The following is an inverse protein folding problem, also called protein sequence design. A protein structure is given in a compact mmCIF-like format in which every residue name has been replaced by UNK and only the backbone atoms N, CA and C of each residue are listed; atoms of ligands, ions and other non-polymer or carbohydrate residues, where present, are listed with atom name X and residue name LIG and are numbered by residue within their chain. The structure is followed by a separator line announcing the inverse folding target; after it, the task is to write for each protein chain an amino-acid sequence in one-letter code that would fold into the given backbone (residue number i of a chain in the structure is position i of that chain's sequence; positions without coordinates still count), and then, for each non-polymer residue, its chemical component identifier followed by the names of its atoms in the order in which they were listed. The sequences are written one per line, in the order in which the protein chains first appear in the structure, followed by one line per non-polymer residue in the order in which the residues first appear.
data_IF_228290974448
#
_entry.id   IF_228290974448
#
_cell.length_a   1.000
_cell.length_b   1.000
_cell.length_c   1.000
_cell.angle_alpha   90.00
_cell.angle_beta   90.00
_cell.angle_gamma   90.00
#
_symmetry.space_group_name_H-M   'P 1'
#
loop_
_entity.id
_entity.type
_entity.pdbx_description
1 polymer ?
#
# COMPACT_ATOMS: atom_id res chain seq x y z
N UNK A 1 29.15 -15.09 -9.45
CA UNK A 1 27.80 -15.83 -9.68
C UNK A 1 26.90 -14.78 -11.09
N UNK A 2 26.80 -16.08 -11.99
CA UNK A 2 25.94 -15.29 -13.26
C UNK A 2 24.21 -14.62 -12.39
N UNK A 3 24.11 -13.86 -12.70
CA UNK A 3 22.75 -13.48 -12.16
C UNK A 3 21.62 -14.35 -12.85
N UNK A 4 20.56 -14.72 -12.02
CA UNK A 4 19.64 -15.49 -12.49
C UNK A 4 19.40 -14.85 -14.08
N UNK A 5 18.80 -15.82 -14.93
CA UNK A 5 18.07 -15.22 -16.14
C UNK A 5 16.87 -15.23 -15.82
N UNK A 6 16.57 -13.99 -15.86
CA UNK A 6 14.62 -13.83 -15.68
C UNK A 6 14.14 -14.64 -17.23
N UNK A 7 13.37 -15.50 -17.11
CA UNK A 7 13.13 -15.88 -18.19
C UNK A 7 12.03 -15.10 -19.26
N UNK A 8 12.58 -16.22 -20.75
CA UNK A 8 11.69 -14.75 -21.09
C UNK A 8 10.62 -15.96 -21.41
N UNK A 9 9.58 -15.10 -20.69
CA UNK A 9 8.32 -14.93 -21.16
C UNK A 9 7.46 -14.85 -22.01
N UNK A 10 6.64 -15.47 -22.75
CA UNK A 10 5.40 -14.75 -23.62
C UNK A 10 4.80 -13.48 -23.04
N UNK A 11 5.20 -12.58 -23.91
CA UNK A 11 4.70 -11.09 -23.40
C UNK A 11 3.17 -11.22 -23.32
N UNK A 12 2.48 -10.42 -22.85
CA UNK A 12 1.23 -10.13 -22.62
C UNK A 12 0.39 -9.39 -23.78
N UNK A 13 -0.52 -9.71 -24.53
CA UNK A 13 -1.03 -9.26 -25.76
C UNK A 13 -1.59 -7.81 -25.30
N UNK A 14 -0.97 -6.86 -26.15
CA UNK A 14 -1.45 -5.56 -25.53
C UNK A 14 -2.74 -5.59 -26.25
N UNK A 15 -3.25 -4.42 -25.68
CA UNK A 15 -4.84 -3.80 -25.51
C UNK A 15 -4.47 -2.74 -27.24
N UNK A 16 -5.30 -3.25 -27.98
CA UNK A 16 -5.40 -2.14 -29.32
C UNK A 16 -6.23 -0.74 -28.97
N UNK A 17 -6.28 0.39 -29.41
CA UNK A 17 -6.50 1.90 -29.16
C UNK A 17 -7.87 1.50 -29.15
N UNK A 18 -8.77 1.65 -29.55
CA UNK A 18 -10.19 1.27 -29.55
C UNK A 18 -10.57 0.53 -27.92
N UNK A 19 -10.06 -0.55 -27.59
CA UNK A 19 -9.99 -1.71 -26.25
C UNK A 19 -9.33 -0.27 -25.42
N UNK A 20 -8.90 0.17 -25.53
CA UNK A 20 -7.76 1.15 -24.34
C UNK A 20 -9.04 2.45 -24.52
N UNK A 21 -9.69 2.65 -25.38
CA UNK A 21 -10.42 3.89 -25.39
C UNK A 21 -11.79 3.34 -24.99
N UNK A 22 -12.27 2.39 -24.14
CA UNK A 22 -13.18 1.46 -24.01
C UNK A 22 -13.37 1.12 -22.35
N UNK A 23 -11.74 1.60 -22.13
CA UNK A 23 -11.75 1.29 -20.32
C UNK A 23 -11.50 2.58 -19.69
N UNK A 24 -12.83 2.42 -18.29
CA UNK A 24 -12.76 3.50 -17.85
C UNK A 24 -11.60 4.32 -17.54
N UNK A 25 -11.43 5.92 -17.85
CA UNK A 25 -10.19 6.98 -17.76
C UNK A 25 -9.42 6.74 -16.46
N UNK A 26 -9.40 6.30 -15.55
CA UNK A 26 -8.56 5.68 -14.40
C UNK A 26 -7.95 4.64 -14.83
N UNK A 27 -8.44 4.00 -15.67
CA UNK A 27 -7.73 2.22 -16.17
C UNK A 27 -6.67 3.06 -16.97
N UNK A 28 -7.30 3.76 -18.10
CA UNK A 28 -6.08 4.29 -18.78
C UNK A 28 -5.05 5.19 -18.41
N UNK A 29 -4.89 5.54 -17.31
CA UNK A 29 -3.81 6.32 -16.63
C UNK A 29 -3.09 4.86 -16.49
N UNK A 30 -1.56 4.96 -16.49
CA UNK A 30 -0.98 3.36 -16.16
C UNK A 30 0.01 4.13 -15.39
N UNK A 31 -0.33 5.63 -14.52
CA UNK A 31 0.18 6.06 -13.61
C UNK A 31 -0.79 6.66 -12.68
N UNK A 32 -0.47 6.42 -11.40
CA UNK A 32 -2.00 6.98 -10.47
C UNK A 32 -0.80 7.13 -9.13
N UNK A 33 -0.98 8.55 -8.51
CA UNK A 33 -0.48 8.94 -7.60
C UNK A 33 -1.59 9.03 -6.61
N UNK A 34 -0.78 8.15 -5.38
CA UNK A 34 -1.78 7.80 -4.22
C UNK A 34 -1.09 8.48 -2.74
N UNK A 35 -1.24 8.30 -1.59
CA UNK A 35 -0.45 8.27 -0.54
C UNK A 35 -0.04 7.46 -0.48
N UNK A 36 0.31 6.56 -1.10
CA UNK A 36 1.38 4.93 -0.69
C UNK A 36 2.48 5.25 -2.04
N UNK A 37 2.32 5.91 -2.32
CA UNK A 37 3.11 6.25 -3.47
C UNK A 37 3.31 6.66 -5.07
N UNK A 38 3.37 6.75 -6.52
CA UNK A 38 3.10 6.64 -7.74
C UNK A 38 2.85 5.21 -7.50
N UNK A 39 1.96 4.80 -8.18
CA UNK A 39 1.12 3.30 -8.69
C UNK A 39 1.37 3.19 -10.45
N UNK A 40 2.70 2.41 -10.67
CA UNK A 40 2.93 1.75 -12.56
C UNK A 40 1.77 0.45 -12.18
N UNK A 41 0.78 0.99 -13.08
CA UNK A 41 -0.57 -0.13 -13.71
C UNK A 41 -0.73 -0.21 -15.13
N UNK A 42 0.77 -0.16 -16.20
CA UNK A 42 0.45 -1.11 -17.70
C UNK A 42 -0.53 -2.13 -17.75
N UNK A 43 -0.53 -3.28 -16.49
CA UNK A 43 -0.87 -4.54 -16.99
C UNK A 43 -2.11 -4.38 -16.00
N UNK A 44 -3.33 -4.92 -16.78
CA UNK A 44 -4.71 -4.31 -16.24
C UNK A 44 -5.10 -5.92 -16.46
N UNK A 45 -6.29 -6.65 -15.34
CA UNK A 45 -7.10 -7.70 -15.38
C UNK A 45 -6.56 -8.60 -14.69
N UNK A 46 -7.31 -9.57 -13.98
CA UNK A 46 -6.76 -10.19 -13.23
C UNK A 46 -7.87 -11.19 -12.47
N UNK A 47 -7.53 -12.63 -12.84
CA UNK A 47 -8.40 -13.72 -12.52
C UNK A 47 -9.02 -13.76 -11.29
N UNK A 48 -8.27 -13.03 -10.24
CA UNK A 48 -8.79 -13.37 -9.13
C UNK A 48 -10.45 -12.58 -8.89
N UNK A 49 -11.07 -13.44 -8.16
CA UNK A 49 -12.34 -12.82 -7.58
C UNK A 49 -12.99 -12.21 -6.37
N UNK A 50 -11.63 -11.66 -5.87
CA UNK A 50 -11.66 -11.09 -4.44
C UNK A 50 -12.77 -10.05 -4.37
N UNK A 51 -14.04 -10.48 -3.09
CA UNK A 51 -15.22 -9.63 -3.43
C UNK A 51 -14.68 -7.93 -2.65
N UNK A 52 -13.57 -8.03 -1.97
CA UNK A 52 -12.75 -6.93 -1.68
C UNK A 52 -11.83 -5.88 -2.37
N UNK A 53 -12.02 -6.27 -3.24
CA UNK A 53 -10.86 -5.77 -4.32
C UNK A 53 -11.09 -4.68 -4.57
N UNK A 54 -10.08 -3.77 -4.91
CA UNK A 54 -10.35 -2.16 -5.15
C UNK A 54 -10.88 -2.12 -7.01
N UNK A 55 -10.49 -3.27 -7.59
CA UNK A 55 -11.14 -3.56 -8.85
C UNK A 55 -12.14 -2.94 -9.04
N UNK A 56 -13.05 -3.06 -8.10
CA UNK A 56 -14.87 -2.85 -7.98
C UNK A 56 -14.90 -1.56 -8.13
N UNK A 57 -14.07 -0.44 -7.76
CA UNK A 57 -14.30 0.78 -7.78
C UNK A 57 -13.30 1.21 -9.29
N UNK A 58 -13.05 0.76 -10.09
CA UNK A 58 -12.15 1.09 -11.17
C UNK A 58 -12.89 0.86 -12.33
N UNK A 59 -14.02 -0.11 -12.25
CA UNK A 59 -14.75 -0.91 -13.53
C UNK A 59 -14.13 -2.33 -14.00
N UNK A 60 -13.11 -2.78 -13.42
CA UNK A 60 -12.19 -3.75 -14.10
C UNK A 60 -12.42 -5.08 -13.39
N UNK A 61 -12.95 -5.21 -12.81
CA UNK A 61 -13.18 -6.38 -11.87
C UNK A 61 -13.84 -7.51 -12.76
N UNK A 62 -14.63 -7.22 -14.14
CA UNK A 62 -14.71 -8.44 -15.03
C UNK A 62 -13.51 -8.74 -15.60
N UNK A 63 -12.49 -7.93 -15.62
CA UNK A 63 -11.22 -8.17 -17.00
C UNK A 63 -10.67 -9.36 -15.83
N UNK A 64 -11.11 -10.52 -16.32
CA UNK A 64 -10.25 -11.48 -15.92
C UNK A 64 -9.22 -12.08 -16.60
N UNK A 65 -8.46 -11.59 -17.58
CA UNK A 65 -7.56 -11.66 -18.56
C UNK A 65 -6.64 -11.01 -18.86
N UNK A 66 -5.67 -10.87 -17.86
CA UNK A 66 -4.36 -10.20 -18.20
C UNK A 66 -3.85 -9.82 -19.53
N UNK A 67 -4.20 -8.50 -19.44
CA UNK A 67 -3.38 -7.62 -21.01
C UNK A 67 -2.56 -6.47 -20.58
N UNK A 68 -2.00 -6.18 -21.35
CA UNK A 68 -0.94 -5.09 -21.36
C UNK A 68 -1.16 -3.43 -22.31
N UNK A 69 -1.26 -2.62 -21.54
CA UNK A 69 -1.91 -1.09 -22.45
C UNK A 69 -0.32 -0.73 -23.09
N UNK A 70 0.53 -1.09 -22.61
CA UNK A 70 2.49 -0.69 -23.10
C UNK A 70 3.17 -1.98 -22.60
N UNK A 71 4.29 -1.37 -23.43
CA UNK A 71 5.43 -2.40 -23.09
C UNK A 71 5.64 -2.19 -21.52
N UNK A 72 6.63 -2.78 -21.15
CA UNK A 72 7.24 -2.95 -19.73
C UNK A 72 8.31 -1.55 -19.61
N UNK A 73 9.30 -1.21 -21.07
CA UNK A 73 9.80 -0.28 -21.27
C UNK A 73 9.44 1.16 -21.27
N UNK A 74 8.35 1.05 -22.01
CA UNK A 74 7.50 2.39 -21.90
C UNK A 74 7.25 2.74 -20.84
N UNK A 75 6.11 1.70 -20.06
CA UNK A 75 5.66 2.39 -18.67
C UNK A 75 6.80 2.97 -17.70
N UNK A 76 7.75 2.06 -17.72
CA UNK A 76 8.95 2.72 -17.07
C UNK A 76 9.46 3.54 -17.25
N UNK A 77 9.63 4.43 -18.93
CA UNK A 77 9.91 5.48 -19.12
C UNK A 77 9.09 6.58 -18.75
N UNK A 78 7.49 5.98 -18.63
CA UNK A 78 6.44 7.26 -18.37
C UNK A 78 6.38 7.61 -16.56
N UNK A 79 6.40 6.62 -16.08
CA UNK A 79 6.88 6.15 -14.71
C UNK A 79 8.24 7.24 -14.27
N UNK A 80 9.67 7.14 -14.84
CA UNK A 80 10.84 8.25 -14.34
C UNK A 80 10.59 9.75 -15.14
N UNK A 81 9.92 9.47 -16.40
CA UNK A 81 9.68 10.72 -17.25
C UNK A 81 8.25 11.91 -16.05
N UNK A 82 7.64 11.28 -15.12
CA UNK A 82 6.33 11.63 -14.90
C UNK A 82 6.53 13.18 -13.50
N UNK A 83 5.84 14.12 -13.96
CA UNK A 83 6.18 15.44 -13.27
C UNK A 83 6.17 15.31 -11.87
N UNK A 84 5.41 14.12 -11.05
CA UNK A 84 5.88 13.76 -9.69
C UNK A 84 6.80 12.97 -9.02
N UNK A 85 7.42 12.57 -10.01
CA UNK A 85 8.22 11.52 -9.90
C UNK A 85 9.68 12.03 -9.46
N UNK A 86 10.14 11.83 -8.28
CA UNK A 86 11.69 12.21 -7.58
C UNK A 86 12.36 10.79 -7.61
N UNK A 87 13.42 10.66 -8.06
CA UNK A 87 14.58 9.77 -7.61
C UNK A 87 15.03 9.43 -6.79
N UNK A 88 15.10 8.48 -6.06
CA UNK A 88 15.36 8.15 -4.26
C UNK A 88 14.65 8.64 -3.07
N UNK A 89 13.32 9.07 -3.50
CA UNK A 89 12.61 9.59 -2.72
C UNK A 89 10.95 9.58 -2.71
N UNK A 90 10.06 9.06 -4.40
CA UNK A 90 9.56 8.95 -4.97
C UNK A 90 8.74 7.56 -4.06
N UNK A 91 7.97 6.70 -3.25
CA UNK A 91 7.52 5.75 -3.62
C UNK A 91 6.88 5.63 -4.44
N UNK A 92 6.85 3.69 -4.96
CA UNK A 92 6.40 3.25 -6.29
C UNK A 92 5.79 1.90 -5.64
N UNK A 93 4.71 1.75 -6.39
CA UNK A 93 4.00 0.39 -6.26
C UNK A 93 3.28 -0.59 -7.49
N UNK A 94 3.47 -1.13 -7.81
CA UNK A 94 3.29 -2.15 -8.86
C UNK A 94 2.11 -3.03 -9.14
N UNK A 95 0.97 -2.59 -9.65
CA UNK A 95 0.00 -3.21 -10.19
C UNK A 95 -0.75 -3.05 -9.35
N UNK A 96 -0.79 -1.93 -7.82
CA UNK A 96 -1.27 -2.27 -7.06
C UNK A 96 -3.34 -1.96 -6.70
N UNK A 97 -3.88 -1.49 -8.38
CA UNK A 97 -5.36 -1.54 -8.40
C UNK A 97 -5.39 -2.41 -9.48
N UNK A 98 -4.67 -2.99 -10.28
CA UNK A 98 -5.05 -3.48 -11.37
C UNK A 98 -4.84 -5.19 -12.11
N UNK A 99 -3.90 -5.53 -10.98
CA UNK A 99 -3.82 -7.15 -10.97
C UNK A 99 -2.91 -7.81 -10.22
N UNK A 100 -2.72 -8.85 -9.80
CA UNK A 100 -1.68 -9.68 -8.76
C UNK A 100 -0.48 -9.87 -9.41
N UNK A 101 0.64 -8.97 -8.99
CA UNK A 101 1.82 -8.93 -9.86
C UNK A 101 2.89 -10.32 -9.94
N UNK A 102 2.25 -11.22 -9.04
CA UNK A 102 3.00 -12.67 -8.75
C UNK A 102 2.38 -13.36 -9.67
N UNK A 103 1.14 -13.31 -10.21
CA UNK A 103 0.42 -14.13 -11.47
C UNK A 103 1.45 -14.68 -12.25
N UNK A 104 1.20 -15.75 -12.70
CA UNK A 104 2.68 -16.65 -13.42
C UNK A 104 2.37 -15.55 -14.76
N UNK A 105 0.94 -15.23 -15.46
CA UNK A 105 1.33 -14.43 -16.59
C UNK A 105 2.31 -13.08 -16.66
N UNK A 106 1.81 -12.74 -15.20
CA UNK A 106 2.11 -11.15 -14.94
C UNK A 106 3.68 -10.68 -13.90
N UNK A 107 3.69 -11.82 -13.90
CA UNK A 107 5.19 -11.77 -12.87
C UNK A 107 6.56 -11.85 -13.58
N UNK A 108 6.63 -12.25 -15.38
CA UNK A 108 7.70 -11.76 -15.76
C UNK A 108 7.55 -9.84 -16.07
N UNK A 109 6.56 -9.58 -16.37
CA UNK A 109 6.68 -8.13 -16.28
C UNK A 109 7.28 -7.65 -15.10
N UNK A 110 6.25 -7.40 -13.68
CA UNK A 110 6.91 -7.80 -12.59
C UNK A 110 8.36 -7.69 -12.79
N UNK A 111 9.05 -8.46 -12.92
CA UNK A 111 10.70 -9.06 -12.77
C UNK A 111 10.92 -7.28 -13.93
N UNK A 112 10.45 -7.72 -15.01
CA UNK A 112 10.98 -6.55 -15.88
C UNK A 112 10.83 -5.52 -15.64
N UNK A 113 10.19 -5.18 -14.93
CA UNK A 113 9.33 -4.00 -14.13
C UNK A 113 10.66 -3.54 -13.25
N UNK A 114 11.21 -4.05 -12.36
CA UNK A 114 11.90 -4.21 -11.38
C UNK A 114 13.22 -3.59 -11.94
N UNK A 115 13.42 -5.00 -12.65
CA UNK A 115 14.94 -4.56 -13.74
C UNK A 115 15.46 -3.39 -14.12
N UNK A 116 14.22 -2.61 -14.80
CA UNK A 116 14.52 -1.50 -15.67
C UNK A 116 14.71 -0.23 -14.18
N UNK A 117 14.23 -0.32 -13.23
CA UNK A 117 14.12 0.66 -12.19
C UNK A 117 15.82 0.50 -11.43
N UNK A 118 15.95 -1.24 -11.20
CA UNK A 118 17.69 -1.07 -10.73
C UNK A 118 18.48 -0.70 -11.42
N UNK A 119 18.30 -0.82 -12.82
CA UNK A 119 19.40 -1.07 -13.64
C UNK A 119 19.67 0.97 -13.70
N UNK A 120 19.07 1.78 -13.35
CA UNK A 120 18.69 3.05 -13.20
C UNK A 120 19.37 3.47 -12.02
N UNK A 121 19.57 2.58 -11.26
CA UNK A 121 20.25 2.88 -9.99
C UNK A 121 19.44 3.33 -8.77
N UNK A 122 18.41 3.14 -8.87
CA UNK A 122 17.22 4.03 -8.44
C UNK A 122 16.82 3.61 -6.76
N UNK A 123 17.11 4.32 -5.88
CA UNK A 123 17.31 4.04 -3.97
C UNK A 123 15.73 3.95 -3.82
N UNK A 124 14.40 4.39 -4.42
CA UNK A 124 13.34 4.26 -4.35
C UNK A 124 12.45 2.82 -3.58
N UNK A 125 12.05 3.32 -2.20
CA UNK A 125 11.00 2.12 -2.42
C UNK A 125 9.99 1.57 -3.01
N UNK A 126 10.22 1.00 -3.63
CA UNK A 126 9.24 -0.21 -4.74
C UNK A 126 8.24 -1.19 -4.07
N UNK A 127 7.06 -1.44 -3.83
CA UNK A 127 6.06 -2.26 -3.38
C UNK A 127 5.19 -3.20 -4.15
N UNK A 128 5.55 -4.17 -3.92
CA UNK A 128 4.82 -4.96 -4.87
C UNK A 128 3.92 -6.12 -3.55
N UNK A 129 2.45 -5.71 -4.23
CA UNK A 129 1.69 -6.54 -3.07
C UNK A 129 0.80 -7.64 -3.83
N UNK A 130 1.14 -8.84 -3.05
CA UNK A 130 0.49 -10.10 -4.01
C UNK A 130 -0.42 -10.89 -2.99
N UNK A 131 -0.94 -11.83 -2.93
CA UNK A 131 -1.72 -13.18 -2.80
C UNK A 131 -1.23 -14.09 -3.16
N UNK A 132 -0.64 -14.35 -4.36
CA UNK A 132 -0.03 -15.51 -4.67
C UNK A 132 1.15 -16.43 -4.52
N UNK A 133 1.38 -17.23 -5.07
CA UNK A 133 2.28 -18.06 -4.47
C UNK A 133 3.69 -17.66 -5.19
N UNK A 134 4.61 -17.29 -4.26
CA UNK A 134 6.19 -16.85 -4.50
C UNK A 134 7.32 -18.26 -3.92
N UNK A 135 7.89 -18.76 -5.40
CA UNK A 135 9.10 -19.57 -5.10
C UNK A 135 10.39 -19.34 -4.97
N UNK A 136 10.62 -20.54 -4.65
CA UNK A 136 12.52 -19.85 -4.62
C UNK A 136 13.26 -18.92 -5.40
N UNK A 137 12.89 -19.58 -6.14
CA UNK A 137 13.55 -19.34 -7.86
C UNK A 137 12.54 -17.84 -7.61
N UNK A 138 11.74 -17.47 -7.38
CA UNK A 138 10.99 -16.00 -7.02
C UNK A 138 11.83 -15.37 -6.37
N UNK A 139 12.63 -15.59 -5.46
CA UNK A 139 13.28 -15.16 -4.38
C UNK A 139 14.50 -14.99 -4.59
N UNK A 140 15.29 -15.80 -5.43
CA UNK A 140 16.66 -15.35 -6.30
C UNK A 140 16.72 -14.07 -7.13
N UNK A 141 15.70 -14.08 -7.52
CA UNK A 141 15.28 -12.73 -8.59
C UNK A 141 15.02 -11.65 -8.19
N UNK A 142 14.36 -11.32 -6.97
CA UNK A 142 13.97 -10.47 -6.08
C UNK A 142 15.45 -10.47 -5.66
N UNK A 143 16.14 -10.63 -5.28
CA UNK A 143 17.87 -10.79 -4.62
C UNK A 143 18.84 -10.47 -5.53
N UNK A 144 18.12 -10.79 -6.62
CA UNK A 144 19.19 -9.73 -7.95
C UNK A 144 19.05 -8.49 -7.74
N UNK A 145 18.11 -7.77 -7.42
CA UNK A 145 18.13 -6.61 -7.47
C UNK A 145 18.75 -5.68 -6.26
N UNK A 146 19.58 -4.58 -6.80
CA UNK A 146 20.61 -4.26 -5.53
C UNK A 146 20.48 -2.81 -5.20
N UNK A 147 19.73 -2.07 -5.81
CA UNK A 147 19.73 -0.67 -5.36
C UNK A 147 18.35 -0.42 -5.35
N UNK A 148 17.16 -0.74 -5.57
CA UNK A 148 15.82 -0.80 -5.04
C UNK A 148 15.79 -1.31 -3.55
N UNK A 149 14.70 -0.11 -2.99
CA UNK A 149 14.18 -0.80 -1.48
C UNK A 149 12.73 -1.70 -2.19
N UNK A 150 12.96 -2.49 -2.54
CA UNK A 150 12.30 -3.27 -2.83
C UNK A 150 11.28 -4.22 -1.37
N UNK A 151 10.08 -3.74 -1.44
CA UNK A 151 9.07 -4.52 -0.13
C UNK A 151 7.99 -5.46 -0.95
N UNK A 152 8.34 -6.58 -0.58
CA UNK A 152 7.28 -7.79 -0.95
C UNK A 152 5.89 -7.74 0.26
N UNK A 153 4.80 -7.35 -0.37
CA UNK A 153 3.45 -7.10 0.73
C UNK A 153 2.40 -8.99 0.41
N UNK A 154 2.79 -9.47 1.26
CA UNK A 154 1.74 -10.79 1.39
C UNK A 154 0.37 -10.60 2.17
N UNK A 155 -0.31 -10.04 1.14
CA UNK A 155 -2.27 -10.41 1.75
C UNK A 155 -2.17 -11.43 2.26
N UNK A 156 -2.75 -11.86 3.42
CA UNK A 156 -3.32 -12.63 4.18
C UNK A 156 -5.24 -12.22 4.45
N UNK A 157 -5.94 -12.57 4.38
CA UNK A 157 -7.23 -12.01 4.96
C UNK A 157 -7.61 -13.25 6.01
N UNK A 158 -7.15 -14.94 5.29
CA UNK A 158 -7.41 -15.77 6.21
C UNK A 158 -9.27 -16.00 6.50
N UNK A 159 -9.76 -15.27 5.54
CA UNK A 159 -11.33 -15.42 5.55
C UNK A 159 -11.44 -16.56 4.86
N UNK A 160 -12.56 -17.58 5.32
CA UNK A 160 -13.10 -18.65 4.44
C UNK A 160 -14.69 -18.58 3.94
N UNK A 161 -14.39 -17.88 2.84
CA UNK A 161 -15.36 -17.46 2.27
C UNK A 161 -15.13 -17.58 0.65
N UNK A 162 -15.61 -18.57 -0.45
CA UNK A 162 -14.92 -18.56 -1.84
C UNK A 162 -15.27 -17.36 -2.23
N UNK A 163 -16.84 -16.29 -2.56
CA UNK A 163 -16.86 -15.04 -3.38
C UNK A 163 -16.03 -14.37 -2.24
N UNK A 164 -15.70 -13.97 -1.04
CA UNK A 164 -14.99 -13.44 -0.48
C UNK A 164 -13.39 -13.32 -0.67
N UNK A 165 -12.87 -14.34 -0.21
CA UNK A 165 -11.22 -15.04 -0.48
C UNK A 165 -11.22 -15.92 -1.66
N UNK A 166 -11.69 -15.78 -2.78
CA UNK A 166 -11.18 -16.91 -4.04
C UNK A 166 -9.87 -17.48 -4.14
N UNK A 167 -8.74 -16.96 -2.97
CA UNK A 167 -7.49 -18.13 -3.18
C UNK A 167 -7.22 -18.10 -1.56
N UNK A 168 -6.47 -19.59 -1.74
CA UNK A 168 -6.47 -20.46 -0.52
C UNK A 168 -5.66 -19.87 0.56
N UNK A 169 -6.09 -19.22 1.44
CA UNK A 169 -5.07 -18.84 2.50
C UNK A 169 -3.40 -19.47 2.44
N UNK A 170 -3.49 -20.83 2.39
CA UNK A 170 -1.86 -21.46 2.25
C UNK A 170 -1.13 -20.62 1.61
N UNK A 171 -1.57 -20.45 0.31
CA UNK A 171 -0.65 -19.61 -0.44
C UNK A 171 0.58 -18.28 -0.01
N UNK A 172 -0.39 -17.81 0.35
CA UNK A 172 -0.09 -16.18 1.38
C UNK A 172 0.86 -16.91 2.29
N UNK A 173 0.52 -17.59 3.38
CA UNK A 173 1.01 -18.15 4.14
C UNK A 173 2.26 -19.08 4.23
N UNK A 174 2.59 -19.64 3.15
CA UNK A 174 3.91 -20.15 2.58
C UNK A 174 4.70 -19.25 1.41
N UNK A 175 4.32 -18.27 0.87
CA UNK A 175 4.64 -17.40 0.01
C UNK A 175 5.65 -16.49 0.98
N UNK A 176 4.44 -16.23 2.44
CA UNK A 176 5.48 -15.01 3.33
C UNK A 176 6.36 -16.00 3.54
N UNK A 177 6.70 -17.56 4.33
CA UNK A 177 7.70 -18.02 5.18
C UNK A 177 9.35 -18.11 3.71
N UNK A 178 8.89 -18.31 2.63
CA UNK A 178 9.98 -18.75 1.82
C UNK A 178 10.39 -17.23 1.12
N UNK A 179 9.58 -16.15 0.99
CA UNK A 179 9.84 -15.05 1.16
C UNK A 179 10.94 -14.24 2.28
N UNK A 180 10.45 -14.68 3.51
CA UNK A 180 11.28 -14.39 4.56
C UNK A 180 12.72 -14.95 5.04
N UNK A 181 12.98 -16.59 4.74
CA UNK A 181 13.61 -17.85 4.44
C UNK A 181 14.78 -16.66 3.98
N UNK A 182 14.61 -16.45 2.72
CA UNK A 182 15.49 -16.15 1.37
C UNK A 182 15.43 -14.78 1.32
N UNK A 183 15.07 -13.73 1.77
CA UNK A 183 15.44 -12.31 2.07
C UNK A 183 17.16 -11.79 2.64
N UNK A 184 17.26 -11.48 1.45
CA UNK A 184 18.48 -10.82 1.72
C UNK A 184 18.56 -9.21 1.24
N UNK A 185 18.28 -8.49 -0.11
CA UNK A 185 18.40 -7.32 -0.51
C UNK A 185 16.95 -6.91 -0.76
N UNK A 186 15.70 -7.32 -0.24
CA UNK A 186 14.14 -7.05 -0.61
C UNK A 186 14.13 -7.39 1.52
N UNK A 187 13.06 -6.98 1.39
CA UNK A 187 12.15 -6.87 2.87
C UNK A 187 10.81 -7.54 2.47
N UNK A 188 10.24 -8.33 3.22
CA UNK A 188 9.09 -9.01 3.79
C UNK A 188 7.97 -8.54 4.49
N UNK A 189 6.52 -8.50 3.87
CA UNK A 189 5.85 -7.67 5.24
C UNK A 189 4.12 -8.41 5.22
N UNK A 190 4.05 -9.26 6.27
CA UNK A 190 2.72 -9.61 6.59
C UNK A 190 1.56 -8.90 6.25
N UNK A 191 0.65 -8.88 5.05
CA UNK A 191 -0.29 -7.94 4.95
C UNK A 191 -1.78 -8.02 5.52
N UNK A 192 -2.02 -7.93 6.49
CA UNK A 192 -3.06 -8.94 7.38
C UNK A 192 -4.36 -7.82 7.20
N UNK A 193 -4.96 -8.22 5.67
CA UNK A 193 -6.61 -7.59 5.63
C UNK A 193 -7.03 -8.28 4.83
N UNK A 194 -8.25 -7.39 4.47
CA UNK A 194 -8.86 -6.87 5.53
C UNK A 194 -9.23 -7.70 6.39
N UNK A 195 -9.45 -7.04 7.71
CA UNK A 195 -9.62 -7.81 8.83
C UNK A 195 -11.31 -7.36 9.07
N UNK A 196 -12.13 -8.06 8.58
CA UNK A 196 -13.65 -7.74 9.12
C UNK A 196 -14.09 -8.64 9.55
N UNK A 197 -15.29 -8.06 11.02
CA UNK A 197 -16.11 -8.60 11.73
C UNK A 197 -16.82 -9.81 11.56
N UNK A 198 -16.60 -10.92 12.45
CA UNK A 198 -17.10 -12.11 12.55
C UNK A 198 -17.12 -13.14 10.98
N UNK A 199 -16.14 -12.62 9.74
CA UNK A 199 -15.93 -13.04 9.00
C UNK A 199 -13.76 -13.54 9.29
N UNK A 200 -12.97 -13.18 9.70
CA UNK A 200 -11.71 -13.30 9.73
C UNK A 200 -11.04 -12.74 11.55
N UNK A 201 -11.81 -12.11 12.28
CA UNK A 201 -12.11 -11.44 13.47
C UNK A 201 -11.66 -12.64 14.86
N UNK A 202 -12.29 -14.14 14.52
CA UNK A 202 -12.06 -14.66 15.96
C UNK A 202 -10.39 -14.89 16.45
N UNK A 203 -10.36 -15.69 17.59
CA UNK A 203 -9.08 -15.41 18.49
C UNK A 203 -8.07 -17.00 17.75
N UNK A 204 -8.65 -17.13 17.02
CA UNK A 204 -8.04 -18.70 16.02
C UNK A 204 -7.51 -17.82 14.64
N UNK A 205 -7.99 -16.80 14.13
CA UNK A 205 -7.59 -15.99 13.62
C UNK A 205 -6.47 -14.79 13.90
N UNK A 206 -6.80 -14.26 14.94
CA UNK A 206 -5.78 -13.36 15.61
C UNK A 206 -4.57 -14.34 15.67
N UNK A 207 -4.75 -15.18 16.71
CA UNK A 207 -3.02 -16.51 16.72
C UNK A 207 -2.76 -16.92 15.52
N UNK A 208 -3.59 -16.90 14.42
CA UNK A 208 -2.79 -17.07 13.37
C UNK A 208 -2.16 -16.29 12.54
N UNK A 209 -2.79 -14.65 12.78
CA UNK A 209 -2.29 -14.03 12.11
C UNK A 209 -0.99 -13.55 13.23
N UNK A 210 -0.56 -13.89 14.36
CA UNK A 210 0.53 -13.69 15.57
C UNK A 210 1.92 -14.64 14.94
N UNK A 211 1.02 -16.66 14.86
CA UNK A 211 2.08 -17.22 14.06
C UNK A 211 2.63 -16.63 12.59
N UNK A 212 2.01 -15.86 12.00
CA UNK A 212 2.82 -15.69 10.51
C UNK A 212 3.42 -14.30 10.57
N UNK A 213 3.12 -13.43 11.42
CA UNK A 213 3.61 -12.27 12.02
C UNK A 213 5.75 -12.71 12.50
N UNK A 214 5.75 -13.94 12.66
CA UNK A 214 7.08 -14.04 12.75
C UNK A 214 7.71 -14.23 11.70
N UNK A 215 6.96 -14.62 10.54
CA UNK A 215 8.08 -14.89 9.40
C UNK A 215 7.51 -13.43 8.02
N UNK A 216 7.67 -12.14 8.68
CA UNK A 216 7.86 -11.29 8.03
C UNK A 216 8.88 -10.14 9.09
N UNK A 217 9.12 -9.43 8.00
CA UNK A 217 9.97 -7.86 9.08
C UNK A 217 9.20 -6.74 9.44
N UNK A 218 8.09 -7.00 9.17
CA UNK A 218 7.06 -6.05 10.13
C UNK A 218 5.34 -6.56 9.27
N UNK A 219 4.38 -6.60 9.99
CA UNK A 219 3.19 -6.87 9.96
C UNK A 219 2.03 -5.49 10.03
N UNK A 220 1.46 -5.37 8.55
CA UNK A 220 0.44 -3.89 8.72
C UNK A 220 -0.78 -4.72 8.45
N UNK A 221 -1.21 -4.61 9.49
CA UNK A 221 -3.17 -4.59 9.26
C UNK A 221 -3.78 -3.42 8.94
N UNK A 222 -4.98 -4.09 8.83
CA UNK A 222 -6.36 -2.95 8.57
C UNK A 222 -7.58 -3.62 8.31
N UNK A 223 -8.51 -2.96 8.39
CA UNK A 223 -9.88 -3.03 8.08
C UNK A 223 -10.00 -3.19 6.58
N UNK A 224 -11.70 -3.35 6.10
CA UNK A 224 -12.34 -3.48 5.22
C UNK A 224 -12.15 -2.16 4.28
N UNK A 225 -11.69 -1.87 3.20
CA UNK A 225 -12.55 -0.43 2.70
C UNK A 225 -13.89 -0.70 1.69
N UNK A 226 -14.84 -0.99 2.72
CA UNK A 226 -16.36 -0.41 2.25
C UNK A 226 -16.65 0.22 1.57
N UNK A 227 -17.33 -0.18 0.31
CA UNK A 227 -17.71 1.31 -0.60
C UNK A 227 -18.57 0.77 -1.09
N UNK A 228 -19.38 1.26 -2.01
CA UNK A 228 -20.80 1.18 -2.60
C UNK A 228 -20.87 -0.07 -3.50
N UNK A 229 -19.95 -0.08 -4.13
CA UNK A 229 -19.54 -0.92 -5.39
C UNK A 229 -19.13 -2.55 -4.66
N UNK A 230 -18.20 -2.39 -3.81
CA UNK A 230 -18.30 -3.61 -2.73
C UNK A 230 -19.31 -4.26 -2.36
N UNK A 231 -20.51 -3.25 -1.60
CA UNK A 231 -21.15 -3.39 -0.81
C UNK A 231 -22.45 -4.24 -2.02
N UNK A 232 -22.46 -3.63 -3.34
CA UNK A 232 -23.17 -4.11 -4.50
C UNK A 232 -23.10 -5.37 -4.64
N UNK A 233 -21.82 -5.76 -4.69
CA UNK A 233 -20.93 -7.05 -4.83
C UNK A 233 -21.68 -8.06 -3.76
N UNK A 234 -21.69 -7.80 -2.45
CA UNK A 234 -21.80 -8.71 -1.33
C UNK A 234 -23.74 -8.80 -1.87
N UNK A 235 -23.86 -7.86 -2.07
CA UNK A 235 -25.82 -7.47 -2.25
C UNK A 235 -26.01 -8.92 -3.21
N UNK A 236 -25.21 -8.52 -4.29
CA UNK A 236 -25.63 -9.87 -5.47
C UNK A 236 -24.99 -10.84 -5.63
N UNK A 237 -24.29 -11.19 -4.43
CA UNK A 237 -23.60 -12.74 -3.85
C UNK A 237 -24.53 -13.11 -2.75
N UNK A 238 -24.99 -12.29 -1.78
CA UNK A 238 -25.69 -12.83 -1.13
C UNK A 238 -25.09 -12.91 0.30
N UNK A 239 -23.77 -12.04 0.53
CA UNK A 239 -23.08 -12.06 1.08
C UNK A 239 -23.41 -10.80 2.40
N UNK A 240 -23.21 -11.77 3.74
CA UNK A 240 -23.83 -11.02 4.46
C UNK A 240 -23.15 -9.82 4.75
N UNK A 241 -23.90 -8.68 5.21
CA UNK A 241 -23.06 -7.28 5.33
C UNK A 241 -22.53 -6.71 6.59
N UNK A 242 -20.80 -6.82 6.13
CA UNK A 242 -20.43 -6.66 7.77
C UNK A 242 -20.33 -5.64 8.03
N UNK A 243 -21.27 -3.72 7.47
CA UNK A 243 -21.03 -2.90 8.22
C UNK A 243 -22.70 -2.36 7.47
N UNK A 244 -23.48 -1.20 8.25
CA UNK A 244 -24.71 -0.78 7.48
C UNK A 244 -23.88 0.08 6.23
N UNK A 245 -23.13 0.93 6.51
CA UNK A 245 -22.61 1.92 6.00
C UNK A 245 -21.19 1.79 5.08
N UNK A 246 -21.40 2.37 4.05
CA UNK A 246 -19.85 2.81 3.13
C UNK A 246 -19.22 3.92 3.72
N UNK A 247 -17.86 3.47 3.47
CA UNK A 247 -16.91 4.52 3.73
C UNK A 247 -15.47 4.93 2.94
N UNK A 248 -15.23 6.19 3.09
CA UNK A 248 -14.59 6.20 2.33
C UNK A 248 -12.73 5.84 2.61
N UNK A 249 -12.97 5.25 3.93
CA UNK A 249 -11.64 4.54 4.74
C UNK A 249 -11.91 3.28 4.74
N UNK A 250 -11.02 2.88 5.44
CA UNK A 250 -10.79 1.31 5.55
C UNK A 250 -11.82 1.37 7.34
N UNK A 251 -12.42 0.75 7.53
CA UNK A 251 -13.25 -0.09 8.74
C UNK A 251 -12.66 -0.70 9.50
N UNK A 252 -12.63 -0.05 10.62
CA UNK A 252 -11.53 -0.95 11.60
C UNK A 252 -12.38 -0.78 13.14
N UNK A 253 -13.53 -2.04 13.58
CA UNK A 253 -13.90 -1.37 15.08
C UNK A 253 -13.05 -1.06 15.91
N UNK A 254 -13.21 -0.52 16.96
CA UNK A 254 -12.66 -0.34 18.19
C UNK A 254 -12.29 -1.89 18.86
N UNK A 255 -13.58 -2.48 18.83
CA UNK A 255 -13.16 -3.93 19.68
C UNK A 255 -12.75 -4.78 19.19
N UNK A 256 -12.50 -4.86 17.49
CA UNK A 256 -11.90 -5.71 16.97
C UNK A 256 -10.48 -5.34 17.06
N UNK A 257 -9.83 -4.36 16.85
CA UNK A 257 -8.57 -3.53 17.01
C UNK A 257 -7.55 -3.94 18.31
N UNK A 258 -8.88 -3.72 19.68
CA UNK A 258 -8.63 -3.59 21.03
C UNK A 258 -8.01 -5.34 21.20
N UNK A 259 -8.59 -5.88 20.71
CA UNK A 259 -8.54 -7.59 20.45
C UNK A 259 -7.39 -8.04 20.19
N UNK A 260 -6.83 -7.38 19.16
CA UNK A 260 -5.45 -7.51 18.30
C UNK A 260 -4.42 -7.03 18.67
N UNK A 261 -4.65 -5.70 19.80
CA UNK A 261 -3.70 -5.63 20.31
C UNK A 261 -3.20 -6.07 21.49
N UNK A 262 -4.31 -6.17 21.84
CA UNK A 262 -4.69 -7.46 23.51
C UNK A 262 -3.47 -8.87 23.03
N UNK A 263 -3.50 -9.27 21.85
CA UNK A 263 -3.14 -10.54 21.78
C UNK A 263 -1.46 -10.56 21.33
N UNK A 264 -1.63 -9.17 21.12
CA UNK A 264 0.18 -8.81 20.17
C UNK A 264 0.83 -8.01 21.57
N UNK A 265 0.67 -8.17 22.92
CA UNK A 265 0.84 -7.91 23.96
C UNK A 265 1.29 -5.89 23.53
N UNK A 266 0.80 -5.39 23.29
CA UNK A 266 1.18 -3.89 22.24
C UNK A 266 1.18 -2.78 23.48
N UNK A 267 0.40 -3.01 24.98
CA UNK A 267 -0.42 -2.00 25.62
C UNK A 267 0.65 -1.80 26.50
N UNK A 268 1.81 -2.33 26.46
CA UNK A 268 3.35 -2.30 27.47
C UNK A 268 4.27 -2.14 26.41
N UNK A 269 4.00 -1.85 25.32
CA UNK A 269 5.11 -1.62 24.08
C UNK A 269 6.29 -0.74 24.28
N UNK A 270 6.95 -0.57 25.29
CA UNK A 270 8.56 -0.12 25.45
C UNK A 270 9.49 -1.35 25.38
N UNK A 271 9.41 -2.61 25.27
CA UNK A 271 10.48 -3.72 24.64
C UNK A 271 9.78 -4.48 24.23
N UNK A 272 10.03 -5.09 23.00
CA UNK A 272 9.70 -6.27 21.97
C UNK A 272 9.00 -7.20 22.37
N UNK A 273 7.92 -7.43 21.40
CA UNK A 273 7.01 -8.61 21.81
C UNK A 273 7.49 -10.10 21.15
N UNK A 274 7.49 -11.21 21.93
CA UNK A 274 7.52 -12.39 21.27
C UNK A 274 6.88 -12.21 20.05
N UNK A 275 6.29 -11.58 19.34
CA UNK A 275 5.73 -11.83 18.04
C UNK A 275 6.15 -10.79 17.01
N UNK A 276 5.64 -10.64 15.99
CA UNK A 276 6.51 -9.75 15.05
C UNK A 276 5.96 -8.16 15.22
N UNK A 277 6.23 -7.26 14.78
CA UNK A 277 5.71 -5.69 15.05
C UNK A 277 4.66 -5.45 14.01
N UNK A 278 3.68 -4.92 14.71
CA UNK A 278 2.31 -4.45 14.16
C UNK A 278 2.57 -2.97 14.06
N UNK A 279 1.53 -2.56 12.69
CA UNK A 279 1.56 -1.50 11.84
C UNK A 279 0.33 -0.90 11.72
N UNK A 280 -0.05 0.13 11.89
CA UNK A 280 -1.29 0.66 11.20
C UNK A 280 -1.46 1.32 9.93
N UNK A 281 -0.11 1.70 9.65
CA UNK A 281 0.09 2.17 8.18
C UNK A 281 1.38 1.45 6.98
N UNK A 282 1.15 0.84 6.09
CA UNK A 282 1.93 0.50 5.04
C UNK A 282 3.25 1.05 5.06
N UNK A 283 3.32 2.15 4.74
CA UNK A 283 4.92 3.44 4.94
C UNK A 283 5.53 3.17 6.28
N UNK A 284 4.45 3.16 7.45
CA UNK A 284 5.72 3.30 8.74
C UNK A 284 6.06 1.30 8.78
N UNK A 285 5.01 0.09 8.28
CA UNK A 285 5.82 -0.89 8.50
C UNK A 285 6.92 -1.30 7.02
N UNK A 286 7.01 -0.58 6.18
CA UNK A 286 8.13 -0.38 5.08
C UNK A 286 9.04 0.07 5.60
N UNK A 287 8.74 1.35 6.26
CA UNK A 287 10.20 2.52 6.68
C UNK A 287 10.98 1.25 7.58
N UNK A 288 10.03 0.34 9.11
CA UNK A 288 10.81 -0.09 9.81
C UNK A 288 11.78 -1.21 9.03
N UNK A 289 10.77 -2.19 8.80
CA UNK A 289 11.61 -3.48 7.59
C UNK A 289 12.87 -2.55 7.18
N UNK A 290 13.28 -1.90 6.68
CA UNK A 290 14.52 -0.99 6.09
C UNK A 290 14.75 -0.45 7.57
N UNK A 291 14.77 -0.39 8.44
CA UNK A 291 15.60 0.65 9.69
C UNK A 291 15.59 2.19 9.35
N UNK A 292 13.94 2.39 8.60
CA UNK A 292 14.43 4.16 8.35
C UNK A 292 12.90 4.76 8.73
N UNK A 293 13.00 6.08 8.30
CA UNK A 293 11.60 6.26 9.14
C UNK A 293 10.74 6.65 8.16
N UNK A 294 9.31 7.15 8.40
CA UNK A 294 8.33 7.02 8.01
C UNK A 294 8.39 7.79 6.61
N UNK A 295 8.75 7.92 4.99
CA UNK A 295 8.67 8.76 4.09
C UNK A 295 6.92 9.10 4.05
N UNK A 296 6.13 8.87 4.78
CA UNK A 296 4.99 9.85 4.69
C UNK A 296 4.60 10.80 5.77
N UNK A 297 5.58 11.18 6.99
CA UNK A 297 5.95 11.79 7.38
C UNK A 297 4.94 11.97 8.92
N UNK A 298 4.36 10.61 9.04
CA UNK A 298 3.55 10.24 10.34
C UNK A 298 3.99 10.53 11.29
N UNK A 299 4.90 11.14 11.79
CA UNK A 299 5.82 10.92 12.82
C UNK A 299 4.71 12.00 13.72
N UNK A 300 4.63 11.23 15.44
CA UNK A 300 3.32 12.09 16.27
C UNK A 300 2.04 11.97 15.80
N UNK A 301 1.67 11.27 15.46
CA UNK A 301 0.34 11.05 15.19
C UNK A 301 0.35 9.92 16.01
N UNK A 302 -0.51 10.84 16.80
CA UNK A 302 -0.83 9.64 17.91
C UNK A 302 -1.92 8.05 17.92
N UNK A 303 -2.76 8.07 16.93
CA UNK A 303 -3.63 7.28 16.51
C UNK A 303 -2.46 6.24 15.44
N UNK A 304 -1.52 6.37 15.34
CA UNK A 304 -0.21 5.52 14.89
C UNK A 304 0.61 5.02 15.52
N UNK A 305 1.10 6.25 16.34
CA UNK A 305 2.71 5.77 16.70
C UNK A 305 2.54 5.18 18.29
N UNK A 306 0.81 5.09 18.50
CA UNK A 306 0.84 4.37 20.17
C UNK A 306 1.15 3.32 20.04
N UNK A 307 1.36 2.66 18.84
CA UNK A 307 2.08 0.64 19.26
C UNK A 307 2.98 0.75 18.43
N UNK A 308 4.04 1.72 18.05
CA UNK A 308 5.05 1.43 17.13
C UNK A 308 6.04 1.46 18.14
N UNK A 309 7.72 0.76 17.79
CA UNK A 309 8.40 0.61 18.82
C UNK A 309 8.93 2.10 19.22
N UNK A 310 9.91 2.30 20.01
CA UNK A 310 10.46 2.92 20.63
C UNK A 310 11.72 3.46 19.80
N UNK A 311 12.36 2.65 19.74
CA UNK A 311 13.57 3.04 18.51
C UNK A 311 13.42 3.80 17.10
N UNK A 312 11.61 2.71 16.37
CA UNK A 312 10.80 3.15 14.65
C UNK A 312 10.64 4.96 15.55
N UNK A 313 10.29 5.00 16.95
CA UNK A 313 9.73 6.89 16.87
C UNK A 313 10.66 7.27 17.15
N UNK A 314 12.13 7.16 18.03
CA UNK A 314 13.06 7.90 17.75
C UNK A 314 13.58 8.44 16.03
N UNK A 315 13.82 7.22 15.16
CA UNK A 315 13.95 7.27 13.65
C UNK A 315 13.34 8.47 13.63
N UNK A 316 12.22 8.33 13.54
CA UNK A 316 11.11 8.97 12.62
C UNK A 316 11.38 10.75 13.50
N UNK A 317 11.68 10.67 14.74
CA UNK A 317 11.75 12.12 15.66
C UNK A 317 13.04 12.66 14.53
N UNK A 318 13.82 11.69 14.59
CA UNK A 318 15.07 12.29 14.34
C UNK A 318 15.04 13.08 12.81
N UNK A 319 14.16 11.64 11.77
CA UNK A 319 13.99 12.70 10.54
C UNK A 319 12.85 13.51 9.88
N UNK A 320 12.17 13.89 10.74
CA UNK A 320 11.32 14.78 11.15
C UNK A 320 10.91 16.34 11.31
N UNK A 321 11.91 16.96 10.06
CA UNK A 321 12.14 18.26 10.09
C UNK A 321 10.93 19.15 9.40
N UNK A 322 10.52 20.11 10.09
CA UNK A 322 9.45 21.33 9.98
C UNK A 322 10.28 21.91 8.63
N UNK A 323 9.64 21.68 7.50
CA UNK A 323 9.82 22.27 6.45
C UNK A 323 10.19 23.72 6.02
N UNK A 324 10.98 24.77 5.56
CA UNK A 324 11.32 26.23 5.83
C UNK A 324 10.03 26.25 4.78
N UNK A 325 9.09 27.48 5.61
CA UNK A 325 7.86 27.76 4.68
C UNK A 325 7.80 28.84 3.25
N UNK A 326 9.01 29.16 2.98
CA UNK A 326 9.33 29.38 1.60
C UNK A 326 9.66 28.49 0.87
N UNK A 327 10.14 27.76 0.77
CA UNK A 327 10.30 26.39 0.33
C UNK A 327 9.03 25.66 -0.15
N UNK A 328 7.93 25.40 0.69
CA UNK A 328 7.09 25.20 0.73
C UNK A 328 5.97 26.14 -0.03
N UNK A 329 5.40 27.38 0.04
CA UNK A 329 4.83 28.25 -0.47
C UNK A 329 5.45 27.78 -2.59
N UNK A 330 6.69 27.66 -2.48
CA UNK A 330 7.04 27.90 -3.95
C UNK A 330 6.78 26.48 -4.76
N UNK A 331 6.62 25.59 -3.85
CA UNK A 331 6.54 24.16 -4.30
C UNK A 331 5.05 24.13 -4.27
N UNK A 332 4.01 24.82 -3.51
CA UNK A 332 3.01 24.53 -3.37
C UNK A 332 1.92 25.40 -4.39
N UNK A 333 3.09 26.64 -4.18
CA UNK A 333 2.40 27.64 -5.91
C UNK A 333 2.34 26.81 -7.18
N UNK A 334 3.54 26.76 -7.73
CA UNK A 334 3.57 25.88 -8.84
C UNK A 334 2.96 24.81 -8.55
N UNK A 335 2.63 24.13 -7.77
CA UNK A 335 1.49 23.14 -8.20
C UNK A 335 -0.07 23.44 -8.15
N UNK A 336 -0.12 24.81 -7.85
CA UNK A 336 -1.57 25.30 -8.03
C UNK A 336 -2.38 25.76 -6.77
N UNK A 337 -1.48 25.71 -5.82
CA UNK A 337 -2.05 26.27 -4.00
C UNK A 337 -2.68 27.55 -4.34
N UNK A 338 -3.68 27.71 -4.51
CA UNK A 338 -4.50 28.89 -3.68
C UNK A 338 -4.38 29.50 -2.28
N UNK A 339 -4.95 30.57 -2.06
CA UNK A 339 -5.05 30.81 -0.16
C UNK A 339 -3.87 31.32 0.12
N UNK A 340 -4.08 31.08 1.75
CA UNK A 340 -2.86 31.10 2.40
C UNK A 340 -2.60 29.75 2.79
N UNK A 341 -1.20 29.37 2.87
CA UNK A 341 0.11 28.40 3.11
C UNK A 341 0.59 28.50 4.48
N UNK A 342 0.17 27.64 5.15
CA UNK A 342 0.74 27.43 6.34
C UNK A 342 1.83 26.01 6.40
N UNK A 343 2.43 26.28 7.36
CA UNK A 343 3.80 24.97 8.22
C UNK A 343 3.60 25.01 9.54
N UNK A 344 2.48 24.27 9.97
CA UNK A 344 2.45 24.24 11.48
C UNK A 344 3.36 23.14 11.90
N UNK A 345 3.16 23.29 13.41
CA UNK A 345 4.11 21.83 13.87
C UNK A 345 3.61 20.38 14.02
N UNK A 346 2.64 20.10 12.85
CA UNK A 346 1.85 18.82 12.40
C UNK A 346 1.92 18.55 10.83
N UNK A 347 1.83 19.46 9.80
CA UNK A 347 1.50 19.48 8.58
C UNK A 347 1.46 20.57 8.11
N UNK A 348 1.88 20.65 6.41
CA UNK A 348 1.77 21.76 5.52
C UNK A 348 0.20 21.46 4.68
N UNK A 349 0.25 22.84 5.40
CA UNK A 349 -1.56 23.29 5.01
C UNK A 349 -1.83 24.00 3.69
N UNK A 350 -2.66 23.35 2.86
CA UNK A 350 -2.71 24.30 1.56
C UNK A 350 -4.18 24.37 1.35
N UNK A 351 -4.50 25.12 0.43
CA UNK A 351 -6.17 25.35 -0.38
C UNK A 351 -5.81 25.15 -1.75
N UNK A 352 -6.88 23.79 -2.34
CA UNK A 352 -7.17 24.09 -3.87
C UNK A 352 -6.24 22.75 -4.77
N UNK A 353 -5.46 22.19 -3.87
CA UNK A 353 -4.98 21.48 -4.14
C UNK A 353 -5.54 19.86 -4.48
N UNK A 354 -5.36 19.06 -5.24
CA UNK A 354 -6.27 17.58 -5.29
C UNK A 354 -4.67 16.33 -4.75
N UNK A 355 -5.49 15.14 -4.79
CA UNK A 355 -4.42 14.56 -4.10
C UNK A 355 -2.87 14.28 -4.24
N UNK A 356 -3.01 13.98 -5.51
CA UNK A 356 -1.40 13.93 -6.13
C UNK A 356 -0.21 15.23 -5.82
N UNK A 357 -0.86 16.52 -5.86
CA UNK A 357 0.03 17.84 -6.10
C UNK A 357 0.49 17.72 -4.10
N UNK A 358 -0.38 17.32 -3.54
CA UNK A 358 -0.08 17.14 -1.78
C UNK A 358 0.68 16.03 -1.67
N UNK A 359 0.68 15.03 -2.38
CA UNK A 359 1.12 13.68 -1.69
C UNK A 359 2.83 13.78 -2.55
N UNK A 360 2.99 14.80 -3.62
CA UNK A 360 4.18 15.21 -4.50
C UNK A 360 4.91 16.21 -3.45
N UNK A 361 4.03 16.88 -2.25
CA UNK A 361 4.25 17.95 -1.40
C UNK A 361 5.52 17.15 -0.44
N UNK A 362 4.41 16.11 0.39
CA UNK A 362 4.13 15.38 1.65
C UNK A 362 5.52 14.51 1.54
N UNK A 363 5.82 13.41 0.50
CA UNK A 363 6.61 13.13 0.56
C UNK A 363 7.75 13.47 0.08
N UNK A 364 8.10 14.73 -1.11
CA UNK A 364 8.98 15.73 -1.04
C UNK A 364 9.83 16.29 0.33
N UNK A 365 8.34 16.48 1.50
CA UNK A 365 9.21 17.11 2.86
C UNK A 365 9.77 16.03 3.69
N UNK A 366 8.79 14.94 3.31
CA UNK A 366 8.68 14.09 4.55
C UNK A 366 7.87 14.35 6.02
N UNK A 367 6.42 15.56 5.33
CA UNK A 367 5.73 15.84 6.33
C UNK A 367 4.19 15.83 6.00
N UNK A 368 3.38 15.74 6.67
CA UNK A 368 2.01 15.08 6.56
C UNK A 368 1.75 16.71 5.14
N UNK A 369 0.95 16.34 4.59
CA UNK A 369 -0.10 17.90 3.68
C UNK A 369 -1.19 17.64 3.69
N UNK A 370 -1.91 18.40 4.13
CA UNK A 370 -3.25 18.62 4.30
C UNK A 370 -4.57 19.97 3.13
N UNK A 371 -5.12 19.13 2.67
CA UNK A 371 -6.27 20.78 1.94
C UNK A 371 -7.27 20.77 3.04
N UNK A 372 -7.35 21.90 3.31
CA UNK A 372 -8.31 22.99 4.28
C UNK A 372 -9.66 23.04 3.63
N UNK A 373 -9.84 23.06 2.38
CA UNK A 373 -10.79 23.05 1.41
C UNK A 373 -11.24 21.69 1.44
N UNK A 374 -10.78 20.75 1.80
CA UNK A 374 -11.16 19.23 1.50
C UNK A 374 -11.67 18.34 2.70
N UNK A 375 -12.19 18.88 3.31
CA UNK A 375 -11.97 17.99 4.88
C UNK A 375 -12.36 16.27 4.99
N UNK A 376 -12.69 15.51 3.99
CA UNK A 376 -12.71 14.54 3.61
C UNK A 376 -11.15 13.68 3.76
N UNK A 377 -10.22 14.92 3.35
CA UNK A 377 -9.52 14.38 3.42
C UNK A 377 -7.88 14.88 3.82
N UNK A 378 -8.60 15.95 4.77
CA UNK A 378 -7.59 16.55 6.13
C UNK A 378 -7.45 15.71 7.27
N UNK A 379 -6.95 15.49 7.51
CA UNK A 379 -6.19 14.19 8.84
C UNK A 379 -6.58 12.76 8.37
N UNK A 380 -6.39 12.68 6.94
CA UNK A 380 -6.86 11.30 6.78
C UNK A 380 -5.32 10.25 7.02
N UNK A 381 -5.30 9.78 8.81
CA UNK A 381 -4.26 9.22 9.02
C UNK A 381 -4.61 7.73 9.42
N UNK A 382 -5.49 7.00 9.02
CA UNK A 382 -5.99 6.31 8.54
C UNK A 382 -7.01 5.25 9.11
N UNK A 383 -7.08 4.97 10.08
CA UNK A 383 -8.31 3.78 10.53
C UNK A 383 -9.20 4.96 11.47
N UNK A 384 -10.37 4.80 11.22
CA UNK A 384 -11.02 4.97 12.12
C UNK A 384 -12.77 3.94 12.10
N UNK A 385 -13.41 4.27 13.04
CA UNK A 385 -14.68 4.67 13.19
C UNK A 385 -14.96 5.86 12.17
N UNK A 386 -16.20 5.15 11.59
CA UNK A 386 -16.50 6.08 10.58
C UNK A 386 -16.61 7.78 11.02
N UNK A 387 -16.51 8.52 10.47
CA UNK A 387 -16.57 10.32 10.97
C UNK A 387 -15.98 10.77 11.90
N UNK A 388 -14.56 10.21 12.26
CA UNK A 388 -13.65 10.65 13.43
C UNK A 388 -13.20 11.76 12.78
N UNK A 389 -13.15 12.34 11.31
CA UNK A 389 -13.18 13.36 11.12
C UNK A 389 -13.67 14.52 11.13
N UNK A 390 -14.90 14.32 11.73
CA UNK A 390 -15.86 15.75 11.53
C UNK A 390 -16.21 15.91 13.00
N UNK A 391 -15.47 14.96 13.78
CA UNK A 391 -15.40 14.91 15.76
C UNK A 391 -14.39 15.57 16.42
N UNK A 392 -13.15 15.43 15.27
CA UNK A 392 -11.69 15.96 15.82
C UNK A 392 -11.38 17.05 15.62
N UNK A 393 -12.35 17.90 14.89
CA UNK A 393 -11.86 19.11 14.89
C UNK A 393 -10.53 19.73 14.62
N UNK A 394 -9.84 20.91 14.29
CA UNK A 394 -8.95 21.13 13.65
C UNK A 394 -7.40 21.00 14.93
N UNK A 395 -7.99 20.41 15.66
CA UNK A 395 -6.82 20.18 17.05
C UNK A 395 -6.12 18.32 16.75
N UNK A 396 -5.18 19.01 15.66
CA UNK A 396 -3.91 18.18 15.76
C UNK A 396 -3.15 17.89 16.92
N UNK A 397 -3.29 17.16 18.08
CA UNK A 397 -3.12 17.29 19.03
C UNK A 397 -1.31 16.41 19.15
#
# INVERSE_FOLDING_TARGET
MTAPSIPRHRTLPLLNAEQISGLNPGLADVIEYRKSGLSLNHVVGCPLDCGYCVRHLFGNFEMKTPRALMSDEAAVAQLVGHPYFRPHKTPIQIFNRATDPMLPVVKPHTFEVLRLLDEQALTNHVLVITRWRVSAEDCAVLNSFKHLRLTVLVTHSGIDHPDIEPVNSTYAADSLRMLHEHAENYRTILYWRPIVPGLNDSDEHIERARELSLHAHATVFTGLFFRDEIKAYYDDHGIPMPYEDTARRKIMPEQAEQRILDAFDLHNAAGGTEWGTLFRKTSCGVAYAWGEADYNGHYGVRELCDICPAEQIALCKKAWVRPPLDAVVHQARALGAVGEIEVNDRAIVVEGLDEPPRYYLQHGFGYQCHDQSKPHHYRQHGRAPIGWEAEDGPEIA
#
